data_IF_956267455727
#
_entry.id   IF_956267455727
#
_cell.length_a   1.000
_cell.length_b   1.000
_cell.length_c   1.000
_cell.angle_alpha   90.00
_cell.angle_beta   90.00
_cell.angle_gamma   90.00
#
_symmetry.space_group_name_H-M   'P 1'
#
loop_
_entity.id
_entity.type
_entity.pdbx_description
1 polymer ?
#
# COMPACT_ATOMS: atom_id res chain seq x y z
N UNK A 1 21.29 -20.13 11.49
CA UNK A 1 20.17 -19.66 12.28
C UNK A 1 18.61 -20.35 11.97
N UNK A 2 18.16 -20.88 12.45
CA UNK A 2 16.93 -21.34 12.34
C UNK A 2 15.91 -20.22 11.64
N UNK A 3 15.14 -20.29 10.89
CA UNK A 3 14.00 -19.39 9.91
C UNK A 3 13.02 -19.26 11.00
N UNK A 4 13.02 -18.15 11.40
CA UNK A 4 11.88 -17.69 12.72
C UNK A 4 10.27 -17.54 11.71
N UNK A 5 10.28 -16.68 11.20
CA UNK A 5 9.17 -16.20 9.93
C UNK A 5 9.95 -16.08 8.57
N UNK A 6 8.81 -15.68 7.88
CA UNK A 6 8.76 -14.80 6.44
C UNK A 6 9.39 -13.68 6.84
N UNK A 7 9.02 -12.70 7.24
CA UNK A 7 9.15 -11.39 7.71
C UNK A 7 9.26 -11.21 9.97
N UNK A 8 10.32 -9.86 9.73
CA UNK A 8 10.57 -9.81 10.98
C UNK A 8 10.26 -7.73 11.17
N UNK A 9 9.36 -7.47 12.27
CA UNK A 9 9.35 -6.23 12.59
C UNK A 9 10.17 -5.70 13.65
N UNK A 10 10.97 -5.03 13.61
CA UNK A 10 11.97 -4.80 14.97
C UNK A 10 11.51 -3.04 15.12
N UNK A 11 11.02 -2.63 14.76
CA UNK A 11 10.55 -0.84 15.10
C UNK A 11 9.05 -0.52 14.59
N UNK A 12 8.23 0.01 15.09
CA UNK A 12 7.13 0.58 14.83
C UNK A 12 6.70 1.81 15.49
N UNK A 13 5.64 3.13 14.47
CA UNK A 13 4.78 3.83 14.90
C UNK A 13 3.45 3.92 14.90
N UNK A 14 3.02 4.53 15.42
CA UNK A 14 1.59 4.56 15.19
C UNK A 14 1.21 5.77 15.51
N UNK A 15 -0.24 5.86 14.39
CA UNK A 15 -0.79 7.05 14.24
C UNK A 15 -1.56 7.58 15.64
N UNK A 16 -2.23 8.77 15.62
CA UNK A 16 -2.98 9.47 16.94
C UNK A 16 -4.28 8.44 17.05
N UNK A 17 -4.64 7.64 16.17
CA UNK A 17 -5.97 6.33 16.13
C UNK A 17 -5.03 5.13 16.77
N UNK A 18 -4.20 4.90 17.25
CA UNK A 18 -2.88 4.08 17.74
C UNK A 18 -3.18 2.53 16.56
N UNK A 19 -3.07 3.46 15.23
CA UNK A 19 -3.03 2.22 14.34
C UNK A 19 -1.73 2.19 13.92
N UNK A 20 -1.17 1.36 12.73
CA UNK A 20 0.21 1.45 12.72
C UNK A 20 0.60 2.45 11.35
N UNK A 21 1.20 3.39 11.71
CA UNK A 21 1.28 4.53 10.61
C UNK A 21 2.74 3.41 9.35
N UNK A 22 4.04 3.54 10.44
CA UNK A 22 4.65 2.89 9.83
C UNK A 22 6.16 1.80 10.71
N UNK A 23 6.22 0.71 10.33
CA UNK A 23 7.04 -0.95 10.42
C UNK A 23 7.97 -0.76 9.82
N UNK A 24 9.13 -1.33 10.42
CA UNK A 24 10.55 -1.70 10.05
C UNK A 24 10.39 -2.87 9.60
N UNK A 25 10.73 -3.47 8.45
CA UNK A 25 9.99 -5.09 8.27
C UNK A 25 11.56 -5.49 7.67
N UNK A 26 11.97 -6.35 8.34
CA UNK A 26 12.90 -7.44 7.60
C UNK A 26 12.22 -8.31 7.03
N UNK A 27 13.41 -9.15 6.35
CA UNK A 27 13.07 -10.81 5.43
C UNK A 27 14.14 -11.56 6.73
N UNK A 28 13.56 -12.90 6.96
CA UNK A 28 14.12 -13.77 7.59
C UNK A 28 15.16 -14.64 6.25
N UNK A 29 16.20 -14.78 5.69
CA UNK A 29 16.64 -15.70 4.92
C UNK A 29 17.77 -16.28 5.69
N UNK A 30 18.09 -17.90 4.73
CA UNK A 30 19.19 -18.41 5.25
C UNK A 30 20.19 -18.09 5.78
N UNK A 31 20.57 -16.96 4.92
CA UNK A 31 22.08 -16.00 5.33
C UNK A 31 21.86 -15.20 6.30
N UNK A 32 20.47 -15.05 7.14
CA UNK A 32 20.20 -14.10 8.01
C UNK A 32 19.40 -13.41 7.76
N UNK A 33 18.91 -12.04 9.00
CA UNK A 33 18.45 -11.20 8.40
C UNK A 33 18.27 -9.72 8.07
N UNK A 34 17.37 -9.69 6.77
CA UNK A 34 17.94 -7.96 5.65
C UNK A 34 18.25 -6.58 6.64
N UNK A 35 18.60 -5.74 5.83
CA UNK A 35 18.18 -4.30 6.26
C UNK A 35 16.95 -4.24 5.99
N UNK A 36 16.23 -3.89 7.66
CA UNK A 36 15.11 -3.20 7.89
C UNK A 36 14.70 -2.21 6.73
N UNK A 37 13.44 -2.49 6.07
CA UNK A 37 12.66 -1.80 5.25
C UNK A 37 11.66 -1.15 5.86
N UNK A 38 10.69 0.28 5.53
CA UNK A 38 10.12 0.46 6.25
C UNK A 38 8.66 0.14 5.26
N UNK A 39 7.08 -0.35 5.98
CA UNK A 39 6.08 -0.82 5.39
C UNK A 39 5.21 -0.34 6.14
N UNK A 40 3.68 -0.13 5.71
CA UNK A 40 2.37 0.07 6.29
C UNK A 40 1.60 -0.87 6.38
N UNK A 41 0.55 -1.34 7.17
CA UNK A 41 0.13 -1.49 7.67
C UNK A 41 -0.96 -2.86 7.22
N UNK A 42 -1.26 -2.05 5.80
CA UNK A 42 -1.81 -2.94 4.95
C UNK A 42 -1.03 -3.92 4.02
N UNK A 43 0.09 -3.92 3.73
CA UNK A 43 0.73 -4.84 3.20
C UNK A 43 1.30 -5.32 3.84
N UNK A 44 1.51 -5.15 5.29
CA UNK A 44 1.58 -6.89 6.82
C UNK A 44 -0.02 -7.48 6.80
N UNK A 45 -1.11 -6.87 6.68
CA UNK A 45 -1.70 -7.49 7.18
C UNK A 45 -2.33 -8.15 5.62
N UNK A 46 -1.70 -7.86 4.46
CA UNK A 46 -2.10 -8.43 3.18
C UNK A 46 -1.34 -9.60 3.23
N UNK A 47 -0.10 -9.58 3.09
CA UNK A 47 1.14 -10.66 3.31
C UNK A 47 0.51 -11.94 4.04
N UNK A 48 -0.15 -11.58 5.56
CA UNK A 48 -0.45 -12.51 6.66
C UNK A 48 -1.55 -13.04 5.80
N UNK A 49 -2.63 -12.57 5.13
CA UNK A 49 -3.80 -13.13 5.03
C UNK A 49 -3.39 -13.84 3.57
N UNK A 50 -2.24 -13.55 2.90
CA UNK A 50 -1.54 -14.76 1.95
C UNK A 50 -0.50 -15.95 2.47
N UNK A 51 -0.94 -15.96 3.72
CA UNK A 51 -0.29 -17.13 4.45
C UNK A 51 1.40 -16.68 4.62
N UNK A 52 1.88 -15.74 4.68
CA UNK A 52 3.16 -15.26 5.25
C UNK A 52 3.54 -14.88 6.61
N UNK A 53 4.47 -15.22 7.07
CA UNK A 53 4.20 -15.65 8.56
C UNK A 53 5.41 -14.22 9.23
N UNK A 54 4.74 -13.49 10.43
CA UNK A 54 5.49 -12.34 10.70
C UNK A 54 5.52 -12.77 12.21
N UNK A 55 7.09 -12.01 12.64
CA UNK A 55 6.97 -11.86 14.06
C UNK A 55 7.55 -10.22 14.50
N UNK A 56 7.45 -10.24 15.90
CA UNK A 56 8.26 -9.11 16.23
C UNK A 56 9.68 -9.81 16.64
N UNK A 57 10.65 -9.02 16.74
CA UNK A 57 12.37 -8.89 17.17
C UNK A 57 12.81 -7.68 17.99
N UNK A 58 13.31 -7.88 19.09
CA UNK A 58 14.14 -7.21 19.67
C UNK A 58 15.67 -7.07 19.43
N UNK A 59 15.98 -5.78 19.34
CA UNK A 59 17.55 -5.54 19.09
C UNK A 59 18.21 -5.82 20.71
N UNK A 60 19.40 -6.62 20.26
CA UNK A 60 20.29 -6.45 21.52
C UNK A 60 21.52 -5.90 21.43
N UNK A 61 22.13 -5.65 22.36
CA UNK A 61 23.67 -5.40 21.86
C UNK A 61 24.11 -6.03 20.68
N UNK A 62 24.39 -7.20 20.50
CA UNK A 62 24.87 -7.85 19.41
C UNK A 62 24.30 -8.60 18.83
N UNK A 63 22.98 -8.53 19.19
CA UNK A 63 21.68 -10.07 18.46
C UNK A 63 20.90 -9.85 18.79
N UNK A 64 20.12 -10.35 17.65
CA UNK A 64 18.07 -10.27 17.74
C UNK A 64 17.74 -11.48 18.59
N UNK A 65 16.57 -10.79 19.32
CA UNK A 65 15.64 -11.73 20.41
C UNK A 65 14.27 -11.91 19.35
N UNK A 66 14.20 -13.41 19.37
CA UNK A 66 12.82 -13.87 18.77
C UNK A 66 11.30 -13.00 19.95
N UNK A 67 10.78 -12.16 19.11
CA UNK A 67 9.49 -11.42 20.19
C UNK A 67 8.31 -12.55 19.48
N UNK A 68 7.43 -11.94 19.56
CA UNK A 68 5.94 -12.74 19.19
C UNK A 68 5.10 -12.71 18.41
N UNK A 69 4.57 -13.79 17.83
CA UNK A 69 4.02 -14.14 16.11
C UNK A 69 2.66 -12.88 16.35
N UNK A 70 3.31 -11.94 14.83
CA UNK A 70 1.76 -11.38 14.23
C UNK A 70 0.29 -12.18 13.91
N UNK A 71 -0.37 -11.29 14.36
CA UNK A 71 -1.93 -11.70 13.76
C UNK A 71 -2.46 -10.91 13.09
N UNK A 72 -3.38 -11.15 12.07
CA UNK A 72 -4.40 -9.90 11.89
C UNK A 72 -5.84 -10.68 12.32
N UNK A 73 -6.65 -9.56 12.56
CA UNK A 73 -8.21 -9.46 12.84
C UNK A 73 -8.66 -8.45 11.81
N UNK A 74 -9.68 -9.06 11.16
CA UNK A 74 -11.02 -7.85 10.93
C UNK A 74 -11.60 -7.68 11.56
N UNK A 75 -12.44 -6.04 11.69
CA UNK A 75 -13.42 -5.34 12.42
C UNK A 75 -13.99 -4.56 11.07
N UNK A 76 -15.04 -5.04 10.89
CA UNK A 76 -16.38 -4.04 10.41
C UNK A 76 -15.42 -4.44 8.67
N UNK A 77 -14.31 -5.09 8.49
CA UNK A 77 -14.01 -4.74 6.94
C UNK A 77 -12.33 -4.38 7.33
N UNK A 78 -12.14 -3.96 8.08
CA UNK A 78 -11.07 -3.22 8.54
C UNK A 78 -9.67 -3.94 9.21
N UNK A 79 -8.55 -4.50 9.04
CA UNK A 79 -7.78 -4.99 9.55
C UNK A 79 -6.80 -4.35 10.76
N UNK A 80 -6.69 -5.24 11.47
CA UNK A 80 -6.02 -4.31 12.44
C UNK A 80 -4.88 -5.69 12.80
N UNK A 81 -3.53 -5.55 13.44
CA UNK A 81 -2.40 -6.11 13.86
C UNK A 81 -1.70 -6.40 15.06
N UNK A 82 -1.77 -7.22 15.81
CA UNK A 82 -2.21 -7.54 17.49
C UNK A 82 -1.21 -9.24 17.57
N UNK A 83 -0.15 -8.83 18.96
CA UNK A 83 0.14 -9.70 19.32
C UNK A 83 -0.26 -10.53 20.62
N UNK A 84 -1.31 -9.60 21.17
CA UNK A 84 -1.62 -10.45 21.98
C UNK A 84 -3.36 -11.40 21.95
N UNK A 85 -3.70 -11.23 20.88
CA UNK A 85 -5.07 -12.04 20.10
C UNK A 85 -6.49 -11.36 20.51
N UNK A 86 -6.27 -10.14 21.58
CA UNK A 86 -7.07 -9.67 21.42
C UNK A 86 -8.15 -8.68 20.17
N UNK A 87 -9.22 -8.90 20.60
CA UNK A 87 -10.16 -8.35 19.09
C UNK A 87 -10.68 -7.02 19.29
N UNK A 88 -9.92 -5.83 19.30
CA UNK A 88 -10.44 -4.26 19.08
C UNK A 88 -9.56 -3.67 18.02
N UNK A 89 -10.34 -2.42 17.89
CA UNK A 89 -9.89 -1.46 16.61
C UNK A 89 -8.66 -1.02 16.85
N UNK A 90 -7.63 -1.27 17.07
CA UNK A 90 -6.62 -1.08 17.90
C UNK A 90 -4.90 -1.78 17.37
N UNK A 91 -3.82 -1.13 17.03
CA UNK A 91 -3.33 -2.17 16.72
C UNK A 91 -2.20 -2.47 18.08
N UNK A 92 -1.56 -3.75 18.30
CA UNK A 92 -0.38 -3.79 18.99
C UNK A 92 0.85 -4.54 19.01
N UNK A 93 1.68 -4.22 18.47
CA UNK A 93 2.78 -5.49 18.62
C UNK A 93 3.69 -5.23 19.61
N UNK A 94 3.40 -4.89 21.17
CA UNK A 94 3.87 -5.14 21.74
C UNK A 94 4.57 -3.44 22.14
N UNK A 95 6.19 -2.90 23.07
CA UNK A 95 6.61 -2.71 23.61
C UNK A 95 8.15 -2.52 22.84
N UNK A 96 7.63 -2.71 21.38
CA UNK A 96 8.94 -1.94 20.19
C UNK A 96 9.36 -0.79 19.97
N UNK A 97 10.37 -0.04 19.83
CA UNK A 97 11.07 1.16 19.80
C UNK A 97 10.11 1.83 18.73
N UNK A 98 10.13 2.87 18.48
CA UNK A 98 9.58 3.83 17.43
C UNK A 98 10.45 4.06 16.31
N UNK A 99 10.19 4.19 15.28
CA UNK A 99 10.91 4.36 14.02
C UNK A 99 11.30 6.21 14.60
N UNK A 100 12.61 6.28 14.23
CA UNK A 100 12.88 7.34 14.61
C UNK A 100 13.09 8.67 13.90
N UNK A 101 12.56 8.38 12.56
CA UNK A 101 12.16 9.58 11.56
C UNK A 101 10.97 8.80 10.74
N UNK A 102 10.09 8.94 11.24
CA UNK A 102 8.31 8.32 10.69
C UNK A 102 8.11 9.67 9.42
N UNK A 103 8.77 10.65 9.77
CA UNK A 103 7.90 11.76 9.06
C UNK A 103 8.38 11.94 7.43
N UNK A 104 9.81 11.49 7.42
CA UNK A 104 10.45 11.69 5.94
C UNK A 104 10.46 10.11 5.28
N UNK A 105 9.79 8.85 5.90
CA UNK A 105 9.35 7.91 5.64
C UNK A 105 7.91 7.70 5.03
N UNK A 106 7.35 8.76 5.70
CA UNK A 106 5.63 8.06 4.95
C UNK A 106 5.73 9.29 3.67
N UNK A 107 6.53 10.20 3.78
CA UNK A 107 6.57 10.33 2.57
C UNK A 107 7.08 9.96 1.52
N UNK A 108 8.10 8.92 1.35
CA UNK A 108 8.54 8.42 0.60
C UNK A 108 7.27 6.93 0.13
N UNK A 109 6.56 6.84 1.32
CA UNK A 109 5.58 5.67 1.05
C UNK A 109 4.32 6.54 0.37
N UNK A 110 4.30 7.42 0.60
CA UNK A 110 3.21 8.18 -0.15
C UNK A 110 3.44 8.78 -2.12
N UNK A 111 4.79 8.96 -1.74
CA UNK A 111 5.17 8.99 -3.46
C UNK A 111 5.20 8.25 -4.35
N UNK A 112 4.29 7.21 -4.32
CA UNK A 112 4.05 6.76 -5.18
C UNK A 112 3.09 6.94 -6.41
N UNK A 113 3.33 7.79 -7.78
CA UNK A 113 3.12 7.69 -8.78
C UNK A 113 3.83 7.39 -9.32
N UNK A 114 4.04 6.25 -9.59
CA UNK A 114 4.99 5.37 -10.95
C UNK A 114 4.16 5.91 -12.28
N UNK A 115 3.97 7.01 -12.71
CA UNK A 115 3.53 7.39 -14.13
C UNK A 115 4.04 8.49 -14.65
N UNK A 116 4.80 9.05 -15.34
CA UNK A 116 5.61 7.94 -16.48
C UNK A 116 6.29 9.02 -17.49
N UNK A 117 6.43 8.37 -18.37
CA UNK A 117 7.26 8.44 -19.84
C UNK A 117 8.73 9.30 -19.74
N UNK A 118 9.38 8.52 -20.44
CA UNK A 118 10.22 8.91 -21.60
C UNK A 118 12.04 8.24 -21.53
N UNK A 119 12.06 7.42 -22.18
CA UNK A 119 13.01 7.11 -23.14
C UNK A 119 13.21 7.87 -24.22
N UNK A 120 13.79 8.85 -24.59
CA UNK A 120 14.05 9.43 -25.76
C UNK A 120 15.73 8.89 -26.28
N UNK A 121 15.73 8.06 -26.78
CA UNK A 121 16.62 7.87 -28.17
C UNK A 121 18.10 8.43 -28.58
N UNK A 122 19.20 7.90 -28.34
CA UNK A 122 20.45 8.34 -29.42
C UNK A 122 20.27 7.33 -30.21
N UNK A 123 19.74 8.39 -31.69
CA UNK A 123 19.89 8.15 -32.81
C UNK A 123 20.91 6.65 -33.67
N UNK A 124 19.73 6.20 -34.22
CA UNK A 124 21.11 5.13 -35.02
C UNK A 124 21.63 5.59 -36.53
N UNK A 125 23.35 6.05 -36.28
CA UNK A 125 23.64 5.86 -37.37
C UNK A 125 23.37 5.09 -38.16
N UNK A 126 23.09 4.86 -39.43
CA UNK A 126 23.78 4.03 -40.28
C UNK A 126 22.87 4.04 -41.98
N UNK A 127 23.38 4.74 -42.78
CA UNK A 127 23.20 5.23 -44.32
C UNK A 127 22.73 4.41 -45.06
N UNK A 128 21.42 4.96 -45.59
CA UNK A 128 21.17 4.49 -47.29
C UNK A 128 21.15 3.43 -47.71
N UNK A 129 19.55 3.02 -48.02
CA UNK A 129 19.34 2.32 -48.82
C UNK A 129 17.79 1.49 -49.06
N UNK A 130 17.09 2.22 -49.79
CA UNK A 130 16.43 1.18 -50.81
C UNK A 130 14.68 1.37 -50.12
N UNK A 131 14.05 1.90 -50.33
CA UNK A 131 12.79 1.07 -51.34
C UNK A 131 11.73 0.46 -50.38
N UNK A 132 9.96 1.19 -50.19
CA UNK A 132 9.15 0.83 -49.59
C UNK A 132 8.59 -0.79 -49.91
N UNK A 133 7.78 -1.97 -49.69
CA UNK A 133 7.23 -2.58 -50.36
C UNK A 133 5.58 -2.60 -48.91
N UNK A 134 4.42 -2.30 -49.86
CA UNK A 134 2.83 -2.68 -48.87
C UNK A 134 2.63 -3.79 -48.34
N UNK A 135 2.29 -3.16 -47.15
CA UNK A 135 1.09 -3.86 -46.50
C UNK A 135 0.30 -2.76 -46.06
N UNK A 136 -1.09 -2.82 -46.52
CA UNK A 136 -2.17 -2.53 -46.21
C UNK A 136 -2.85 -3.43 -45.26
N UNK A 137 -3.05 -3.08 -44.36
CA UNK A 137 -4.76 -3.43 -43.28
C UNK A 137 -5.35 -2.17 -42.90
N UNK A 138 -6.28 -1.99 -43.76
CA UNK A 138 -6.93 -1.45 -43.39
C UNK A 138 -8.66 -1.03 -42.66
N UNK A 139 -8.63 -0.39 -41.49
CA UNK A 139 -10.23 -0.41 -40.79
C UNK A 139 -11.12 -1.47 -39.66
N UNK A 140 -11.88 -2.01 -39.39
CA UNK A 140 -12.64 -0.33 -39.04
C UNK A 140 -12.94 -0.38 -37.39
N UNK A 141 -13.39 1.27 -36.96
CA UNK A 141 -14.36 1.96 -37.14
C UNK A 141 -14.99 2.28 -36.00
N UNK A 142 -14.48 3.13 -35.67
CA UNK A 142 -15.93 3.78 -34.44
C UNK A 142 -17.20 3.31 -34.17
N UNK A 143 -17.46 3.32 -33.02
CA UNK A 143 -18.94 2.80 -32.44
C UNK A 143 -19.47 4.14 -31.93
N UNK A 144 -20.04 5.30 -32.09
CA UNK A 144 -20.39 6.19 -32.02
C UNK A 144 -21.75 5.77 -31.07
N UNK A 145 -21.37 6.02 -29.72
CA UNK A 145 -22.98 6.14 -28.85
C UNK A 145 -22.86 7.56 -28.39
N UNK A 146 -23.51 8.21 -29.50
CA UNK A 146 -24.19 9.35 -28.91
C UNK A 146 -25.86 9.19 -27.90
N UNK A 147 -25.32 9.25 -26.75
CA UNK A 147 -26.85 9.58 -26.27
C UNK A 147 -27.15 10.98 -25.48
N UNK A 148 -27.24 11.93 -26.14
CA UNK A 148 -27.69 12.82 -25.69
C UNK A 148 -29.35 13.34 -26.27
N UNK A 149 -30.36 14.27 -26.00
CA UNK A 149 -30.60 14.17 -24.57
C UNK A 149 -32.30 14.72 -24.71
N UNK A 150 -32.97 15.35 -23.48
CA UNK A 150 -34.04 15.29 -23.80
C UNK A 150 -34.91 14.53 -22.23
N UNK A 151 -35.79 15.12 -20.93
CA UNK A 151 -36.27 16.46 -21.05
C UNK A 151 -36.56 16.86 -19.69
N UNK A 152 -36.25 17.90 -18.79
CA UNK A 152 -36.29 19.21 -17.79
C UNK A 152 -38.09 19.77 -17.72
N UNK A 153 -38.34 19.02 -16.83
CA UNK A 153 -39.39 19.92 -15.82
C UNK A 153 -38.93 20.41 -14.47
N UNK A 154 -38.66 21.71 -14.54
CA UNK A 154 -38.73 22.43 -13.09
C UNK A 154 -39.49 22.89 -12.80
N UNK A 155 -39.86 22.49 -11.19
CA UNK A 155 -41.34 23.65 -10.43
C UNK A 155 -40.91 23.83 -9.02
N UNK A 156 -40.29 24.76 -8.41
CA UNK A 156 -39.94 25.60 -6.86
C UNK A 156 -41.68 25.21 -6.44
N UNK A 157 -41.16 24.70 -5.37
CA UNK A 157 -42.44 25.06 -4.17
C UNK A 157 -41.68 25.51 -2.86
N UNK A 158 -41.14 26.89 -2.99
CA UNK A 158 -40.90 28.14 -1.91
C UNK A 158 -41.79 27.59 -0.90
N UNK A 159 -41.96 27.70 0.10
CA UNK A 159 -43.25 28.79 1.36
C UNK A 159 -43.99 27.76 2.21
N UNK A 160 -43.37 27.92 3.76
CA UNK A 160 -44.16 28.56 4.64
C UNK A 160 -43.62 28.23 5.85
N UNK A 161 -43.03 29.26 6.61
CA UNK A 161 -43.47 29.29 7.94
C UNK A 161 -44.54 29.20 8.07
N UNK A 162 -44.97 28.75 9.11
CA UNK A 162 -46.39 28.70 10.58
C UNK A 162 -45.59 28.33 11.30
N UNK A 163 -45.43 29.29 12.81
CA UNK A 163 -45.44 29.42 14.09
C UNK A 163 -47.37 29.32 14.43
N UNK A 164 -46.96 28.95 15.92
CA UNK A 164 -48.48 28.62 16.22
C UNK A 164 -49.24 27.40 16.74
N UNK A 165 -49.70 26.92 18.20
CA UNK A 165 -50.05 27.42 19.52
C UNK A 165 -49.26 27.22 20.37
#
# INVERSE_FOLDING_TARGET
MDKWADYLISEVSYNAQHLISVAIRHQDTDQGITKGKPVDRLTISSDIKNGMSYITIYSGKNSWKKGHKIQTFSIDGTPFLRIDRNKVKLDFLGDLPSVSNPELIESELSFEPVSEETIQEPSPSSPRGSLPKESAEELPQELDLALEPVSEETIHNSGTLSIQS
#
